data_IF_067221312284
#
_entry.id   IF_067221312284
#
_cell.length_a   1.000
_cell.length_b   1.000
_cell.length_c   1.000
_cell.angle_alpha   90.00
_cell.angle_beta   90.00
_cell.angle_gamma   90.00
#
_symmetry.space_group_name_H-M   'P 1'
#
loop_
_entity.id
_entity.type
_entity.pdbx_description
1 polymer ?
#
# COMPACT_ATOMS: atom_id res chain seq x y z
N UNK A 1 -23.61 -14.52 -69.92
CA UNK A 1 -23.30 -12.83 -70.19
C UNK A 1 -23.84 -12.54 -68.69
N UNK A 2 -22.83 -11.64 -67.83
CA UNK A 2 -23.03 -10.65 -67.01
C UNK A 2 -23.89 -10.80 -65.81
N UNK A 3 -23.36 -11.22 -64.31
CA UNK A 3 -23.37 -9.59 -63.52
C UNK A 3 -24.72 -9.09 -63.19
N UNK A 4 -25.05 -9.06 -61.91
CA UNK A 4 -24.75 -8.04 -61.03
C UNK A 4 -24.67 -8.45 -59.62
N UNK A 5 -23.10 -8.01 -58.94
CA UNK A 5 -22.78 -8.33 -57.66
C UNK A 5 -23.88 -6.99 -56.85
N UNK A 6 -24.25 -7.39 -55.48
CA UNK A 6 -24.90 -6.71 -54.35
C UNK A 6 -24.50 -6.62 -53.06
N UNK A 7 -22.85 -6.99 -52.73
CA UNK A 7 -22.21 -7.31 -51.42
C UNK A 7 -22.75 -6.08 -50.66
N UNK A 8 -23.61 -5.38 -49.88
CA UNK A 8 -23.68 -4.89 -48.50
C UNK A 8 -22.54 -5.14 -47.33
N UNK A 9 -22.19 -5.46 -47.70
CA UNK A 9 -20.58 -5.76 -46.70
C UNK A 9 -20.52 -4.01 -45.56
N UNK A 10 -22.01 -3.64 -44.91
CA UNK A 10 -21.72 -3.13 -44.22
C UNK A 10 -20.95 -3.50 -43.24
N UNK A 11 -19.06 -2.83 -43.14
CA UNK A 11 -18.17 -2.90 -42.32
C UNK A 11 -18.90 -1.52 -41.32
N UNK A 12 -19.15 -2.79 -40.37
CA UNK A 12 -19.01 -2.04 -38.36
C UNK A 12 -17.86 -1.78 -37.83
N UNK A 13 -17.23 -0.63 -37.96
CA UNK A 13 -15.72 0.03 -37.98
C UNK A 13 -16.94 0.83 -36.91
N UNK A 14 -16.95 0.09 -36.20
CA UNK A 14 -17.81 0.35 -34.59
C UNK A 14 -16.41 1.38 -33.91
N UNK A 15 -16.65 2.44 -34.05
CA UNK A 15 -16.28 3.96 -33.13
C UNK A 15 -15.83 2.88 -32.12
N UNK A 16 -14.52 2.06 -31.63
CA UNK A 16 -14.08 1.96 -30.76
C UNK A 16 -13.59 3.18 -29.68
N UNK A 17 -14.02 3.97 -29.00
CA UNK A 17 -14.11 5.20 -28.51
C UNK A 17 -12.80 5.02 -27.56
N UNK A 18 -12.15 6.56 -27.40
CA UNK A 18 -11.19 6.37 -26.27
C UNK A 18 -11.70 5.60 -25.06
N UNK A 19 -12.70 5.70 -24.60
CA UNK A 19 -12.90 5.11 -23.29
C UNK A 19 -12.97 3.49 -23.64
N UNK A 20 -12.86 2.59 -24.51
CA UNK A 20 -12.89 1.24 -24.57
C UNK A 20 -11.36 1.04 -24.62
N UNK A 21 -10.53 1.92 -25.26
CA UNK A 21 -9.16 1.52 -25.15
C UNK A 21 -8.48 2.41 -23.52
N UNK A 22 -9.38 2.67 -23.22
CA UNK A 22 -8.81 3.33 -21.68
C UNK A 22 -8.74 1.90 -20.87
N UNK A 23 -10.33 1.83 -20.86
CA UNK A 23 -10.54 0.17 -20.25
C UNK A 23 -9.85 -1.06 -20.67
N UNK A 24 -9.98 -0.72 -22.00
CA UNK A 24 -8.60 -2.40 -22.51
C UNK A 24 -7.09 -1.73 -21.60
N UNK A 25 -7.20 -0.32 -21.57
CA UNK A 25 -5.69 -0.30 -21.27
C UNK A 25 -5.26 -0.90 -19.79
N UNK A 26 -6.26 -0.34 -18.90
CA UNK A 26 -6.40 -0.43 -17.92
C UNK A 26 -6.62 -2.04 -16.85
N UNK A 27 -7.40 -2.78 -17.97
CA UNK A 27 -7.89 -4.36 -17.62
C UNK A 27 -6.09 -5.11 -18.02
N UNK A 28 -5.38 -4.49 -18.82
CA UNK A 28 -4.37 -5.20 -19.52
C UNK A 28 -2.87 -4.90 -18.66
N UNK A 29 -3.25 -3.58 -17.34
CA UNK A 29 -2.23 -3.27 -16.25
C UNK A 29 -2.91 -3.84 -15.00
N UNK A 30 -3.39 -4.36 -14.96
CA UNK A 30 -4.50 -5.39 -13.70
C UNK A 30 -3.95 -7.11 -13.95
N UNK A 31 -4.23 -7.28 -15.39
CA UNK A 31 -3.09 -8.72 -15.61
C UNK A 31 -1.93 -8.69 -15.33
N UNK A 32 -1.26 -7.99 -16.16
CA UNK A 32 -0.02 -7.69 -15.64
C UNK A 32 0.33 -7.84 -14.39
N UNK A 33 -0.23 -6.97 -13.35
CA UNK A 33 0.04 -7.01 -11.78
C UNK A 33 -0.26 -8.14 -11.42
N UNK A 34 -0.87 -9.23 -11.74
CA UNK A 34 -1.80 -10.14 -11.51
C UNK A 34 -0.54 -11.13 -11.62
N UNK A 35 -0.36 -11.34 -12.85
CA UNK A 35 0.61 -12.12 -13.22
C UNK A 35 2.23 -11.98 -12.35
N UNK A 36 2.95 -10.61 -12.02
CA UNK A 36 3.36 -10.74 -11.45
C UNK A 36 3.20 -10.94 -10.23
N UNK A 37 2.47 -10.67 -9.35
CA UNK A 37 2.14 -10.80 -8.05
C UNK A 37 1.89 -12.32 -7.97
N UNK A 38 1.23 -13.19 -8.80
CA UNK A 38 1.32 -14.82 -8.45
C UNK A 38 2.42 -14.93 -8.61
N UNK A 39 3.69 -14.72 -9.29
CA UNK A 39 4.75 -15.39 -9.05
C UNK A 39 5.50 -15.13 -7.94
N UNK A 40 5.44 -14.28 -7.38
CA UNK A 40 5.97 -13.49 -5.94
C UNK A 40 5.24 -13.91 -4.91
N UNK A 41 3.76 -14.18 -5.05
CA UNK A 41 2.99 -15.26 -3.55
C UNK A 41 3.71 -15.59 -2.65
N UNK A 42 3.32 -16.28 -1.88
CA UNK A 42 4.14 -17.24 -0.74
C UNK A 42 2.70 -17.38 -0.30
N UNK A 43 2.37 -18.87 0.07
CA UNK A 43 1.61 -19.66 0.74
C UNK A 43 1.12 -19.00 1.96
N UNK A 44 0.01 -17.90 1.89
CA UNK A 44 -0.29 -17.69 3.32
C UNK A 44 -1.30 -18.43 4.24
N UNK A 45 -1.46 -19.08 5.59
CA UNK A 45 -2.26 -19.39 6.13
C UNK A 45 -3.33 -18.68 6.18
N UNK A 46 -4.35 -17.73 6.08
CA UNK A 46 -5.41 -17.10 6.75
C UNK A 46 -6.01 -17.66 8.43
N UNK A 47 -5.03 -17.24 9.81
CA UNK A 47 -5.66 -17.70 10.70
C UNK A 47 -7.42 -17.25 11.03
N UNK A 48 -7.97 -17.48 10.78
CA UNK A 48 -9.52 -16.71 10.61
C UNK A 48 -10.19 -15.73 11.82
N UNK A 49 -9.17 -15.91 12.93
CA UNK A 49 -9.64 -15.37 14.15
C UNK A 49 -8.94 -14.12 13.89
N UNK A 50 -9.69 -12.88 14.26
CA UNK A 50 -9.78 -11.62 14.36
C UNK A 50 -9.47 -11.38 15.78
N UNK A 51 -8.53 -11.02 16.60
CA UNK A 51 -8.49 -10.96 17.73
C UNK A 51 -8.45 -9.11 18.18
N UNK A 52 -9.00 -8.61 19.29
CA UNK A 52 -8.70 -7.00 19.23
C UNK A 52 -7.23 -6.89 20.19
N UNK A 53 -7.36 -5.52 19.84
CA UNK A 53 -5.27 -5.29 20.42
C UNK A 53 -5.76 -4.70 21.65
N UNK A 54 -5.05 -5.99 22.45
CA UNK A 54 -5.05 -5.71 24.54
C UNK A 54 -4.76 -4.41 25.03
N UNK A 55 -3.62 -4.22 24.22
CA UNK A 55 -2.88 -2.57 24.85
C UNK A 55 -2.61 -1.10 23.93
N UNK A 56 -2.40 -0.83 24.44
CA UNK A 56 -2.41 0.92 24.05
C UNK A 56 -0.51 1.31 23.15
N UNK A 57 -0.33 0.50 22.45
CA UNK A 57 1.10 0.26 21.72
C UNK A 57 0.86 0.20 20.01
N UNK A 58 -0.26 0.52 19.52
CA UNK A 58 -0.46 0.42 17.85
C UNK A 58 0.11 2.12 17.20
N UNK A 59 0.75 2.22 16.34
CA UNK A 59 1.22 3.70 15.70
C UNK A 59 0.68 2.99 14.22
N UNK A 60 -0.60 3.76 13.51
CA UNK A 60 -0.99 3.20 12.63
C UNK A 60 -0.87 4.64 10.87
N UNK A 61 -0.08 3.94 10.58
CA UNK A 61 0.54 5.24 9.67
C UNK A 61 -0.13 5.24 7.71
N UNK A 62 -1.07 5.81 7.83
CA UNK A 62 -0.97 6.26 6.25
C UNK A 62 -1.11 7.37 5.58
N UNK A 63 -1.96 7.55 4.32
CA UNK A 63 -1.34 8.80 3.71
C UNK A 63 -2.70 9.58 3.84
N UNK A 64 -2.50 10.65 4.93
CA UNK A 64 -3.49 11.50 5.24
C UNK A 64 -3.47 13.03 4.48
N UNK A 65 -4.74 13.68 4.23
CA UNK A 65 -5.12 15.09 3.74
C UNK A 65 -5.06 16.09 5.15
N UNK A 66 -4.76 17.30 4.74
CA UNK A 66 -4.45 18.03 6.63
C UNK A 66 -5.85 18.20 6.53
N UNK A 67 -7.06 18.34 5.29
CA UNK A 67 -8.57 18.10 5.64
C UNK A 67 -9.29 17.79 6.39
N UNK A 68 -8.54 16.57 7.28
CA UNK A 68 -9.22 15.79 7.64
C UNK A 68 -9.15 15.59 9.30
N UNK A 69 -7.85 16.49 9.50
CA UNK A 69 -7.20 16.43 11.04
C UNK A 69 -8.99 16.49 12.00
N UNK A 70 -8.79 15.91 13.19
CA UNK A 70 -9.88 15.89 13.99
C UNK A 70 -9.76 16.51 14.90
N UNK A 71 -8.99 17.50 15.05
CA UNK A 71 -8.95 18.38 16.79
C UNK A 71 -6.93 19.34 15.99
N UNK A 72 -7.46 20.47 14.97
CA UNK A 72 -6.80 21.03 14.53
C UNK A 72 -5.63 22.26 15.64
N UNK A 73 -6.25 22.48 16.69
CA UNK A 73 -6.09 22.96 17.78
C UNK A 73 -5.13 22.22 18.49
N UNK A 74 -5.16 20.73 18.59
CA UNK A 74 -4.16 20.21 19.29
C UNK A 74 -2.99 19.24 18.22
N UNK A 75 -3.55 19.54 17.12
CA UNK A 75 -2.52 18.76 16.05
C UNK A 75 -2.80 19.71 14.52
N UNK A 76 -2.16 21.09 14.65
CA UNK A 76 -1.93 21.84 13.67
C UNK A 76 -1.20 21.67 12.47
N UNK A 77 -1.89 21.20 11.66
CA UNK A 77 -1.37 20.57 9.99
C UNK A 77 -1.10 22.15 9.16
N UNK A 78 -1.22 23.43 9.78
CA UNK A 78 -1.76 24.62 9.30
C UNK A 78 -0.19 24.40 7.91
N UNK A 79 1.06 24.08 8.18
CA UNK A 79 2.26 24.12 7.42
C UNK A 79 2.00 23.02 6.28
N UNK A 80 1.46 22.06 6.02
CA UNK A 80 0.69 21.20 5.10
C UNK A 80 -0.98 21.65 4.90
N UNK A 81 -1.62 22.51 4.72
CA UNK A 81 -2.30 23.40 4.23
C UNK A 81 -2.16 24.61 3.39
N UNK A 82 -0.85 25.26 4.12
CA UNK A 82 -0.29 26.32 3.34
C UNK A 82 0.55 26.03 2.29
N UNK A 83 0.97 24.66 2.38
CA UNK A 83 2.13 23.91 1.06
C UNK A 83 0.48 23.43 0.23
N UNK A 84 -0.69 22.91 0.10
CA UNK A 84 -1.75 22.78 -0.68
C UNK A 84 -2.32 23.87 -1.01
N UNK A 85 -2.37 25.24 -0.49
CA UNK A 85 -2.42 26.15 -0.80
C UNK A 85 -1.94 27.06 -1.73
N UNK A 86 -0.79 26.94 -1.88
CA UNK A 86 0.43 27.55 -2.22
C UNK A 86 0.73 27.15 -3.40
N UNK A 87 0.57 25.89 -3.58
CA UNK A 87 0.90 25.15 -4.80
C UNK A 87 -0.22 25.43 -6.00
N UNK A 88 -0.04 25.27 -7.00
CA UNK A 88 -0.79 25.75 -8.29
C UNK A 88 -2.06 25.51 -8.44
N UNK A 89 -3.03 25.24 -8.67
CA UNK A 89 -4.56 24.94 -8.86
C UNK A 89 -4.25 23.23 -9.29
N UNK A 90 -3.72 22.90 -10.34
CA UNK A 90 -3.27 21.57 -10.75
C UNK A 90 -2.07 20.71 -10.12
N UNK A 91 -1.37 21.46 -8.67
CA UNK A 91 -0.68 20.81 -7.64
C UNK A 91 -1.99 20.97 -6.17
N UNK A 92 -2.61 21.77 -6.07
CA UNK A 92 -3.29 21.77 -5.23
C UNK A 92 -4.25 20.08 -4.10
N UNK A 93 -3.47 18.85 -4.97
CA UNK A 93 -3.99 17.92 -4.50
C UNK A 93 -1.73 16.88 -3.80
N UNK A 94 -1.16 17.90 -3.81
CA UNK A 94 0.33 17.13 -3.23
C UNK A 94 0.41 18.13 -2.22
N UNK A 95 -0.06 17.67 -1.19
CA UNK A 95 0.06 17.95 0.28
C UNK A 95 -0.40 17.40 1.02
N UNK A 96 -0.55 15.88 0.70
CA UNK A 96 -0.63 14.62 1.53
C UNK A 96 0.61 14.39 2.05
N UNK A 97 0.62 13.50 3.23
CA UNK A 97 1.78 12.82 3.61
C UNK A 97 1.42 11.21 4.34
N UNK A 98 2.35 10.34 4.47
CA UNK A 98 1.96 9.71 5.74
C UNK A 98 2.55 10.80 7.12
N UNK A 99 1.43 9.76 7.54
CA UNK A 99 0.74 10.83 9.15
C UNK A 99 0.19 9.40 9.61
N UNK A 100 0.22 10.08 11.44
CA UNK A 100 -0.45 8.87 12.59
C UNK A 100 -1.61 9.22 12.05
N UNK A 101 -2.92 8.05 12.17
CA UNK A 101 -4.22 8.23 11.64
C UNK A 101 -4.71 8.43 12.77
N UNK A 102 -4.21 8.13 14.22
CA UNK A 102 -4.93 8.66 15.24
C UNK A 102 -5.57 10.20 14.89
N UNK A 103 -4.95 11.29 14.45
CA UNK A 103 -4.87 12.41 14.42
C UNK A 103 -5.74 13.09 13.38
N UNK A 104 -6.80 11.65 12.55
CA UNK A 104 -7.25 11.98 11.34
C UNK A 104 -8.75 11.10 11.21
N UNK A 105 -10.09 11.99 11.06
CA UNK A 105 -11.09 11.24 11.32
C UNK A 105 -11.68 10.66 10.04
N UNK A 106 -11.39 9.33 9.21
CA UNK A 106 -10.86 8.72 7.76
C UNK A 106 -12.03 7.55 8.19
N UNK A 107 -13.42 7.83 7.44
CA UNK A 107 -14.03 6.71 7.76
C UNK A 107 -14.69 6.06 9.78
N UNK A 108 -15.58 6.56 9.64
CA UNK A 108 -16.40 6.73 10.75
C UNK A 108 -16.62 5.63 10.76
N UNK A 109 -17.24 4.52 12.18
CA UNK A 109 -17.71 3.49 12.05
C UNK A 109 -17.02 1.89 11.52
N UNK A 110 -16.05 2.06 11.72
CA UNK A 110 -14.92 1.03 11.48
C UNK A 110 -13.87 1.42 11.83
N UNK A 111 -12.72 0.10 12.64
CA UNK A 111 -11.93 0.12 13.15
C UNK A 111 -10.40 -0.51 12.12
N UNK A 112 -9.41 -0.64 12.09
CA UNK A 112 -8.38 -0.55 11.58
C UNK A 112 -8.65 -2.52 12.26
N UNK A 113 -8.24 -3.25 10.91
CA UNK A 113 -7.76 -4.30 11.30
C UNK A 113 -6.34 -4.97 10.44
N UNK A 114 -5.76 -5.13 11.12
CA UNK A 114 -3.69 -5.36 11.24
C UNK A 114 -4.33 -6.39 10.57
N UNK A 115 -3.44 -6.89 9.31
CA UNK A 115 -3.19 -7.92 9.06
C UNK A 115 -0.89 -8.25 9.39
N UNK A 116 -0.63 -8.83 10.33
CA UNK A 116 0.80 -8.79 10.69
C UNK A 116 1.35 -9.62 9.88
N UNK A 117 2.95 -8.74 9.34
CA UNK A 117 4.11 -9.65 8.37
C UNK A 117 4.23 -10.50 9.29
N UNK A 118 3.90 -12.00 9.53
CA UNK A 118 4.03 -13.02 9.71
C UNK A 118 4.81 -13.85 8.54
N UNK A 119 6.05 -14.37 9.66
CA UNK A 119 7.31 -15.26 8.77
C UNK A 119 6.21 -16.83 8.73
N UNK A 120 6.78 -17.79 7.98
CA UNK A 120 6.18 -18.80 8.09
C UNK A 120 5.06 -19.47 6.96
N UNK A 121 3.97 -18.11 6.88
CA UNK A 121 3.38 -17.80 6.22
C UNK A 121 2.12 -17.49 7.17
N UNK A 122 2.14 -17.33 8.51
CA UNK A 122 1.28 -17.05 9.12
C UNK A 122 0.90 -15.24 9.32
N UNK A 123 -0.53 -15.25 9.19
CA UNK A 123 -0.86 -13.82 9.30
C UNK A 123 -2.48 -13.42 10.33
N UNK A 124 -1.93 -12.78 11.36
CA UNK A 124 -2.65 -13.20 12.43
C UNK A 124 -2.94 -11.47 11.94
N UNK A 125 -4.51 -11.63 12.72
CA UNK A 125 -5.30 -10.75 12.07
C UNK A 125 -5.43 -9.58 14.00
N UNK A 126 -5.13 -8.45 13.58
CA UNK A 126 -5.54 -7.92 15.20
C UNK A 126 -6.62 -6.35 14.96
N UNK A 127 -7.67 -6.52 15.33
CA UNK A 127 -8.43 -5.35 15.44
C UNK A 127 -8.10 -4.22 16.37
N UNK A 128 -7.83 -2.86 16.02
CA UNK A 128 -6.78 -1.85 16.58
C UNK A 128 -7.73 -1.13 16.86
N UNK A 129 -8.63 -0.51 17.51
CA UNK A 129 -9.51 0.57 17.82
C UNK A 129 -8.88 1.71 18.44
N UNK A 130 -9.25 3.01 18.12
CA UNK A 130 -8.56 4.12 18.59
C UNK A 130 -8.07 4.28 19.80
N UNK A 131 -8.72 4.02 21.15
CA UNK A 131 -8.25 4.05 22.39
C UNK A 131 -7.19 2.98 22.44
N UNK A 132 -6.02 2.30 21.70
CA UNK A 132 -5.28 1.54 21.74
C UNK A 132 -3.86 1.86 20.50
N UNK A 133 -4.29 2.76 19.62
CA UNK A 133 -3.68 3.80 18.86
C UNK A 133 -2.89 5.06 19.78
N UNK A 134 -1.54 4.95 19.60
CA UNK A 134 -0.45 5.68 19.93
C UNK A 134 -0.54 6.93 19.47
N UNK A 135 -0.88 8.53 20.23
CA UNK A 135 -0.71 9.72 19.92
C UNK A 135 0.71 10.79 19.26
N UNK A 136 1.43 9.55 19.58
CA UNK A 136 2.90 10.48 19.11
C UNK A 136 2.60 10.65 17.62
N UNK A 137 3.87 11.95 17.41
CA UNK A 137 4.33 12.21 16.16
C UNK A 137 5.50 11.14 15.14
N UNK A 138 5.22 11.29 14.59
CA UNK A 138 6.67 10.44 13.56
C UNK A 138 7.38 10.95 13.84
N UNK A 139 7.81 12.11 13.81
CA UNK A 139 9.53 12.65 14.34
C UNK A 139 9.79 12.52 16.00
N UNK A 140 8.85 11.88 16.42
CA UNK A 140 9.13 11.04 18.18
C UNK A 140 9.48 9.70 18.06
N UNK A 141 9.37 9.16 17.08
CA UNK A 141 9.38 8.04 17.26
C UNK A 141 10.79 7.75 17.36
N UNK A 142 12.06 7.33 18.12
CA UNK A 142 13.67 6.66 18.21
C UNK A 142 13.76 5.82 17.60
N UNK A 143 15.25 6.03 16.81
CA UNK A 143 15.98 5.13 16.12
C UNK A 143 15.90 3.48 16.28
N UNK A 144 16.28 3.41 17.89
CA UNK A 144 16.53 2.64 18.88
C UNK A 144 15.03 1.87 19.24
N UNK A 145 13.72 2.42 18.99
CA UNK A 145 12.69 1.75 19.15
C UNK A 145 12.34 0.57 18.44
N UNK A 146 11.96 -0.46 19.05
CA UNK A 146 11.76 -1.81 18.03
C UNK A 146 9.87 -1.76 17.79
N UNK A 147 9.66 -2.37 16.37
CA UNK A 147 8.11 -2.23 16.08
C UNK A 147 7.66 -3.51 15.20
N UNK A 148 6.94 -4.28 15.51
CA UNK A 148 6.49 -5.38 14.84
C UNK A 148 5.84 -4.49 13.90
N UNK A 149 5.57 -4.94 12.60
CA UNK A 149 5.35 -4.10 11.62
C UNK A 149 3.32 -5.06 10.71
N UNK A 150 2.27 -4.12 10.47
CA UNK A 150 1.71 -5.28 9.43
C UNK A 150 0.65 -4.64 8.60
N UNK A 151 0.32 -4.54 7.73
CA UNK A 151 -0.75 -4.04 6.85
C UNK A 151 -2.10 -3.75 7.47
N UNK A 152 -2.47 -2.56 7.40
CA UNK A 152 -3.81 -2.08 8.14
C UNK A 152 -4.61 -1.86 7.41
N UNK A 153 -6.02 -2.12 7.38
CA UNK A 153 -7.38 -1.91 6.73
C UNK A 153 -8.18 -1.14 7.70
N UNK A 154 -8.70 -0.32 6.92
CA UNK A 154 -10.24 -0.20 7.87
C UNK A 154 -11.53 -0.36 6.58
N UNK A 155 -12.10 -0.29 6.60
CA UNK A 155 -13.45 -0.48 5.78
C UNK A 155 -14.31 1.04 5.35
N UNK A 156 -14.04 1.56 4.23
CA UNK A 156 -14.59 2.51 3.84
C UNK A 156 -16.11 2.56 3.81
N UNK A 157 -17.16 3.52 4.06
CA UNK A 157 -18.51 3.56 4.01
C UNK A 157 -19.16 2.67 4.60
N UNK A 158 -18.37 2.39 6.01
CA UNK A 158 -18.78 1.32 6.71
C UNK A 158 -20.23 1.72 7.51
N UNK A 159 -20.47 3.37 8.08
CA UNK A 159 -21.43 4.03 8.68
C UNK A 159 -22.57 3.44 8.06
N UNK A 160 -22.48 4.00 6.47
CA UNK A 160 -23.67 3.66 5.09
C UNK A 160 -23.95 1.83 5.19
N UNK A 161 -22.69 1.31 4.77
CA UNK A 161 -22.95 -0.69 4.42
C UNK A 161 -21.64 -1.01 5.23
N UNK A 162 -21.83 -2.27 5.74
CA UNK A 162 -21.00 -3.18 6.43
C UNK A 162 -19.96 -3.98 5.32
N UNK A 163 -20.99 -3.93 4.20
CA UNK A 163 -20.54 -4.46 2.51
C UNK A 163 -19.61 -3.98 1.36
N UNK A 164 -19.31 -2.95 2.05
CA UNK A 164 -18.39 -2.15 0.96
C UNK A 164 -17.43 -2.53 0.72
N UNK A 165 -17.13 -2.87 -0.61
CA UNK A 165 -15.88 -3.37 -1.18
C UNK A 165 -14.82 -2.35 -1.25
N UNK A 166 -14.81 -0.80 -0.41
CA UNK A 166 -13.43 0.04 -0.58
C UNK A 166 -13.26 0.32 1.00
N UNK A 167 -11.67 0.18 0.62
CA UNK A 167 -11.03 0.19 2.39
C UNK A 167 -10.41 1.19 2.00
N UNK A 168 -9.74 2.02 3.30
CA UNK A 168 -8.55 2.42 3.53
C UNK A 168 -7.42 2.16 3.94
N UNK A 169 -5.99 2.00 3.54
CA UNK A 169 -4.86 1.19 3.93
C UNK A 169 -3.90 2.27 4.41
N UNK A 170 -3.03 1.70 5.66
CA UNK A 170 -2.30 2.49 6.56
C UNK A 170 -0.92 1.09 6.34
N UNK A 171 0.34 1.25 6.71
CA UNK A 171 1.25 0.77 7.99
C UNK A 171 1.24 0.73 8.92
N UNK A 172 0.48 -0.81 10.30
CA UNK A 172 0.60 -0.35 11.62
C UNK A 172 2.14 -1.32 11.45
N UNK A 173 2.28 -0.44 13.16
CA UNK A 173 3.50 -0.60 13.93
C UNK A 173 2.86 -0.77 14.81
N UNK A 174 3.30 -2.09 15.36
CA UNK A 174 3.18 -2.36 17.49
C UNK A 174 4.37 -2.38 18.06
N UNK A 175 4.18 -1.39 18.90
CA UNK A 175 6.27 -0.86 19.28
C UNK A 175 5.88 -1.96 20.75
N UNK A 176 6.94 -2.51 20.87
CA UNK A 176 7.34 -3.25 21.64
C UNK A 176 7.82 -2.14 22.81
N UNK A 177 7.40 -3.44 24.30
CA UNK A 177 7.83 -1.76 25.40
C UNK A 177 8.66 -3.35 25.74
N UNK A 178 9.05 -2.63 27.20
CA UNK A 178 10.22 -3.33 27.97
C UNK A 178 9.39 -4.48 28.32
N UNK A 179 8.32 -4.58 28.85
CA UNK A 179 7.78 -5.42 29.50
C UNK A 179 6.99 -6.73 28.39
N UNK A 180 7.46 -6.55 27.68
CA UNK A 180 6.73 -7.54 26.23
C UNK A 180 8.23 -7.68 25.00
N UNK A 181 8.10 -9.09 24.54
CA UNK A 181 8.93 -9.62 24.51
C UNK A 181 8.80 -9.09 22.71
N UNK A 182 9.29 -9.58 21.77
CA UNK A 182 9.06 -9.15 20.09
C UNK A 182 8.11 -10.49 19.83
N UNK A 183 7.87 -10.74 19.10
CA UNK A 183 7.42 -12.37 18.53
C UNK A 183 8.09 -12.52 17.65
N UNK A 184 8.86 -14.08 17.77
CA UNK A 184 9.91 -14.39 16.92
C UNK A 184 9.35 -14.51 15.84
N UNK A 185 7.87 -14.78 15.21
CA UNK A 185 7.31 -14.87 14.02
C UNK A 185 6.95 -13.81 13.43
N UNK A 186 7.06 -13.00 13.75
CA UNK A 186 6.55 -11.35 13.29
C UNK A 186 8.05 -10.60 12.78
N UNK A 187 7.91 -9.61 11.47
CA UNK A 187 8.92 -8.70 11.35
C UNK A 187 9.15 -7.36 12.20
N UNK A 188 10.03 -7.34 12.58
CA UNK A 188 10.49 -6.56 13.41
C UNK A 188 11.61 -5.58 12.73
N UNK A 189 11.18 -4.36 12.62
CA UNK A 189 11.82 -2.97 12.55
C UNK A 189 12.36 -2.25 13.52
N UNK A 190 13.29 -1.60 13.26
CA UNK A 190 13.86 -0.34 14.38
C UNK A 190 12.92 0.98 13.56
N UNK A 191 12.86 1.90 14.55
CA UNK A 191 12.45 4.12 14.60
C UNK A 191 13.05 4.11 13.05
N UNK A 192 14.56 3.94 13.16
CA UNK A 192 15.67 4.28 11.97
C UNK A 192 14.68 4.00 10.70
N UNK A 193 14.71 2.48 10.27
CA UNK A 193 14.28 2.11 9.32
C UNK A 193 12.52 2.81 8.80
N UNK A 194 11.79 2.18 10.04
CA UNK A 194 10.49 3.16 9.45
C UNK A 194 10.57 4.40 9.41
N UNK A 195 11.53 5.33 9.78
CA UNK A 195 11.65 6.71 9.34
C UNK A 195 12.00 6.77 7.68
N UNK A 196 12.82 6.44 7.88
CA UNK A 196 13.58 5.79 6.39
C UNK A 196 12.39 5.42 5.22
N UNK A 197 11.61 4.38 5.50
CA UNK A 197 10.47 3.80 4.78
C UNK A 197 9.61 5.32 4.35
N UNK A 198 9.18 5.56 5.86
CA UNK A 198 8.12 6.82 5.82
C UNK A 198 8.97 8.28 4.81
N UNK A 199 10.32 8.34 4.30
CA UNK A 199 10.64 9.35 3.88
C UNK A 199 10.45 8.96 2.72
N UNK A 200 10.88 7.94 1.89
CA UNK A 200 11.52 6.98 1.02
C UNK A 200 10.02 7.32 0.39
N UNK A 201 8.46 6.97 0.73
CA UNK A 201 7.34 6.78 0.66
C UNK A 201 6.81 8.38 0.51
N UNK A 202 7.04 8.96 1.05
CA UNK A 202 6.60 10.85 1.20
C UNK A 202 7.30 11.20 0.06
N UNK A 203 7.98 11.28 -0.30
CA UNK A 203 9.10 11.45 -1.53
C UNK A 203 8.36 11.07 -2.79
N UNK A 204 8.23 9.49 -2.76
CA UNK A 204 7.68 9.17 -3.86
C UNK A 204 6.18 9.29 -4.56
N UNK A 205 5.31 9.39 -3.65
CA UNK A 205 4.08 9.07 -3.52
C UNK A 205 3.37 10.38 -3.36
N UNK A 206 3.49 11.08 -1.92
CA UNK A 206 2.81 11.57 -1.44
C UNK A 206 3.07 13.31 -1.74
N UNK A 207 4.26 13.32 -1.86
CA UNK A 207 4.61 15.05 -2.39
C UNK A 207 5.00 15.07 -3.69
N UNK A 208 5.12 14.10 -4.98
CA UNK A 208 5.05 13.59 -6.08
C UNK A 208 4.12 14.17 -6.87
N UNK A 209 2.87 13.24 -6.24
CA UNK A 209 1.76 12.84 -7.03
C UNK A 209 0.73 12.96 -6.79
N UNK A 210 -0.70 13.67 -6.93
CA UNK A 210 -1.86 14.22 -6.55
C UNK A 210 -2.62 13.14 -6.46
N UNK A 211 -3.06 13.25 -4.48
CA UNK A 211 -3.80 12.22 -4.29
C UNK A 211 -5.32 12.47 -4.82
N UNK A 212 -5.64 11.31 -5.09
CA UNK A 212 -7.02 10.88 -6.00
C UNK A 212 -7.21 9.90 -5.56
N UNK A 213 -8.52 9.25 -5.33
CA UNK A 213 -9.02 7.88 -5.29
C UNK A 213 -8.65 7.32 -6.61
N UNK A 214 -8.35 6.87 -7.81
CA UNK A 214 -8.59 6.33 -8.94
C UNK A 214 -6.80 6.03 -8.94
N UNK A 215 -5.62 7.22 -9.34
CA UNK A 215 -4.16 6.68 -9.44
C UNK A 215 -3.17 7.08 -7.97
N UNK A 216 -3.43 7.85 -7.17
CA UNK A 216 -2.52 7.74 -6.45
C UNK A 216 -3.38 8.11 -4.97
N UNK A 217 -3.54 7.45 -3.94
CA UNK A 217 -4.53 6.84 -3.01
C UNK A 217 -3.89 6.60 -1.61
N UNK A 218 -4.12 6.12 -0.62
CA UNK A 218 -3.76 5.48 0.85
C UNK A 218 -3.31 4.49 0.33
N UNK A 219 -3.64 3.20 -0.61
CA UNK A 219 -3.46 2.06 -0.37
C UNK A 219 -2.31 2.61 -1.74
N UNK A 220 -2.08 3.23 -2.95
CA UNK A 220 -0.60 3.74 -3.77
C UNK A 220 0.58 3.78 -2.08
N UNK A 221 0.09 4.58 -1.09
CA UNK A 221 1.29 5.09 -0.08
C UNK A 221 1.50 3.99 0.62
N UNK A 222 0.76 3.07 1.06
CA UNK A 222 0.87 1.70 1.82
C UNK A 222 1.40 0.83 1.02
N UNK A 223 0.89 0.02 -0.24
CA UNK A 223 1.96 -0.20 -0.82
C UNK A 223 3.30 -0.18 -1.20
N UNK A 224 3.09 1.00 -1.27
CA UNK A 224 4.76 1.56 -2.09
C UNK A 224 5.59 1.40 -0.47
N UNK A 225 5.01 1.85 0.64
CA UNK A 225 5.92 1.39 1.77
C UNK A 225 6.07 0.31 2.07
N UNK A 226 5.40 -0.58 2.15
CA UNK A 226 5.70 -2.25 2.24
C UNK A 226 6.54 -2.30 0.79
N UNK A 227 6.97 -2.05 -0.18
CA UNK A 227 8.22 -2.15 -0.95
C UNK A 227 9.50 -2.07 -0.54
N UNK A 228 9.13 -0.79 -0.05
CA UNK A 228 10.55 -0.15 0.48
C UNK A 228 10.99 -0.60 1.95
N UNK A 229 9.68 -1.31 2.83
CA UNK A 229 10.00 -2.10 3.86
C UNK A 229 11.27 -3.23 3.69
N UNK A 230 10.54 -3.65 2.34
CA UNK A 230 11.89 -5.06 1.60
C UNK A 230 13.29 -4.14 1.55
N UNK A 231 13.07 -3.26 1.09
CA UNK A 231 14.27 -2.61 0.22
C UNK A 231 15.25 -2.34 1.60
N UNK A 232 14.93 -1.31 2.82
CA UNK A 232 15.20 -1.31 3.77
C UNK A 232 15.81 -2.39 4.85
N UNK A 233 15.01 -3.53 4.92
CA UNK A 233 15.68 -4.54 5.66
C UNK A 233 16.58 -5.99 4.73
N UNK A 234 16.38 -5.29 2.99
CA UNK A 234 17.85 -5.94 2.24
C UNK A 234 18.83 -5.25 2.67
N UNK A 235 19.24 -4.25 3.02
CA UNK A 235 19.66 -2.84 2.93
C UNK A 235 21.04 -3.43 4.56
N UNK A 236 20.20 -4.10 5.49
CA UNK A 236 20.66 -4.78 6.68
C UNK A 236 22.01 -5.45 6.90
N UNK A 237 22.78 -5.82 5.47
CA UNK A 237 23.77 -6.43 5.06
C UNK A 237 23.88 -7.74 5.49
N UNK A 238 23.15 -8.23 6.17
CA UNK A 238 22.69 -9.74 6.71
C UNK A 238 22.21 -10.89 6.07
N UNK A 239 22.55 -11.56 4.87
CA UNK A 239 22.00 -12.44 4.13
C UNK A 239 21.56 -13.54 4.84
N UNK A 240 20.68 -13.78 5.96
CA UNK A 240 20.04 -14.38 7.23
C UNK A 240 18.52 -14.72 6.62
N UNK A 241 18.56 -16.16 7.64
CA UNK A 241 17.43 -16.59 6.86
C UNK A 241 15.79 -16.02 7.41
N UNK A 242 16.55 -14.73 8.46
CA UNK A 242 15.76 -13.81 9.16
C UNK A 242 15.15 -13.02 8.55
N UNK A 243 16.12 -12.74 7.06
CA UNK A 243 15.98 -11.51 6.92
C UNK A 243 14.92 -11.84 5.28
N UNK A 244 15.89 -13.12 4.78
CA UNK A 244 14.67 -13.80 3.87
C UNK A 244 13.21 -13.66 4.06
N UNK A 245 13.14 -14.52 5.03
CA UNK A 245 11.81 -15.05 5.91
C UNK A 245 10.67 -13.68 5.84
N UNK A 246 11.87 -12.17 6.39
CA UNK A 246 10.76 -11.18 6.78
C UNK A 246 10.36 -10.46 5.47
N UNK A 247 11.64 -10.72 4.29
CA UNK A 247 11.01 -9.91 3.11
C UNK A 247 9.69 -10.78 2.51
N UNK A 248 9.84 -12.02 2.43
CA UNK A 248 9.01 -13.71 2.16
C UNK A 248 7.10 -12.91 2.78
N UNK A 249 7.59 -12.35 3.90
CA UNK A 249 6.08 -12.36 5.04
C UNK A 249 5.17 -11.19 4.41
N UNK A 250 6.12 -10.04 4.06
CA UNK A 250 6.12 -8.82 3.63
C UNK A 250 5.22 -8.53 2.12
N UNK A 251 5.58 -9.21 1.29
CA UNK A 251 6.11 -9.37 -0.30
C UNK A 251 4.35 -10.63 -0.18
N UNK A 252 4.09 -11.83 0.47
CA UNK A 252 3.05 -12.51 0.94
C UNK A 252 1.70 -11.29 0.73
N UNK A 253 1.70 -10.63 2.09
CA UNK A 253 0.79 -9.82 2.22
C UNK A 253 0.22 -8.98 0.97
N UNK A 254 1.31 -7.70 0.94
CA UNK A 254 1.22 -6.77 -0.38
C UNK A 254 0.63 -7.45 -1.60
N UNK A 255 1.01 -8.73 -1.95
CA UNK A 255 0.93 -9.55 -3.41
C UNK A 255 -0.71 -9.58 -3.48
N UNK A 256 -1.09 -9.84 -2.08
CA UNK A 256 -2.87 -10.28 -2.42
C UNK A 256 -3.30 -8.60 -2.07
N UNK A 257 -3.18 -7.34 -1.30
CA UNK A 257 -3.51 -6.48 -0.76
C UNK A 257 -3.38 -5.51 -1.97
N UNK A 258 -2.45 -5.24 -2.79
CA UNK A 258 -2.35 -4.81 -4.23
C UNK A 258 -3.59 -4.76 -5.02
N UNK A 259 -4.50 -5.68 -4.73
CA UNK A 259 -5.70 -5.71 -5.47
C UNK A 259 -6.61 -5.77 -4.82
N UNK A 260 -6.98 -5.11 -3.38
CA UNK A 260 -7.83 -4.52 -3.18
C UNK A 260 -8.08 -3.14 -3.71
N UNK A 261 -9.73 -2.68 -3.51
CA UNK A 261 -9.97 -1.57 -5.00
C UNK A 261 -9.86 -1.83 -5.97
N UNK A 262 -10.64 -2.87 -6.34
CA UNK A 262 -9.82 -3.53 -7.86
C UNK A 262 -8.41 -3.04 -8.36
N UNK A 263 -7.26 -3.19 -7.63
CA UNK A 263 -5.99 -2.60 -7.87
C UNK A 263 -5.67 -1.41 -8.02
N UNK A 264 -6.92 -0.16 -7.98
CA UNK A 264 -6.51 1.29 -8.10
C UNK A 264 -6.07 1.91 -7.01
N UNK A 265 -5.22 2.86 -7.46
CA UNK A 265 -3.69 3.42 -6.90
C UNK A 265 -2.66 2.26 -7.21
N UNK A 266 -2.61 1.09 -7.72
CA UNK A 266 -1.66 0.18 -7.43
C UNK A 266 -0.96 -0.05 -8.88
N UNK A 267 -1.93 -0.53 -9.95
CA UNK A 267 -2.25 -1.41 -11.24
C UNK A 267 -1.72 0.01 -12.37
N UNK A 268 -2.49 1.11 -11.39
CA UNK A 268 -2.46 2.37 -12.92
C UNK A 268 -1.60 3.80 -12.43
N UNK A 269 -1.05 3.10 -11.20
CA UNK A 269 0.25 4.22 -10.57
C UNK A 269 1.23 3.30 -11.23
N UNK A 270 1.99 3.97 -11.96
CA UNK A 270 3.65 4.04 -12.67
C UNK A 270 4.62 3.77 -11.76
N UNK A 271 4.96 4.46 -10.18
CA UNK A 271 5.58 4.34 -9.75
C UNK A 271 4.96 2.76 -8.78
N UNK A 272 4.00 3.19 -8.61
CA UNK A 272 3.86 1.84 -7.58
C UNK A 272 4.29 0.46 -7.98
N UNK A 273 3.38 0.46 -9.50
CA UNK A 273 3.30 -0.67 -10.57
C UNK A 273 4.74 -1.31 -10.80
N UNK A 274 5.82 -0.01 -10.95
CA UNK A 274 7.24 -0.21 -11.71
C UNK A 274 8.27 -0.45 -9.86
N UNK A 275 7.69 -0.22 -8.96
CA UNK A 275 8.61 -0.69 -7.57
C UNK A 275 7.71 -2.10 -7.34
N UNK A 276 6.70 -2.64 -7.44
CA UNK A 276 6.17 -4.35 -7.33
C UNK A 276 7.00 -5.38 -8.31
N UNK A 277 6.90 -4.51 -9.36
CA UNK A 277 7.05 -5.90 -10.83
C UNK A 277 8.12 -5.54 -10.92
N UNK A 278 9.18 -4.50 -10.25
CA UNK A 278 10.57 -4.38 -11.03
C UNK A 278 11.80 -4.56 -9.92
N UNK A 279 11.43 -3.09 -9.17
CA UNK A 279 12.22 -3.08 -8.01
C UNK A 279 12.47 -4.11 -7.05
N UNK A 280 11.54 -4.46 -6.61
CA UNK A 280 11.33 -5.60 -5.22
C UNK A 280 11.61 -6.82 -5.56
N UNK A 281 11.46 -7.01 -6.94
CA UNK A 281 11.64 -8.50 -7.79
C UNK A 281 12.85 -8.62 -7.79
N UNK A 282 13.57 -7.82 -8.11
CA UNK A 282 15.28 -7.37 -8.39
C UNK A 282 15.65 -7.55 -7.34
N UNK A 283 15.48 -7.06 -6.00
CA UNK A 283 16.24 -7.46 -4.52
C UNK A 283 15.63 -8.85 -4.32
N UNK A 284 14.18 -9.04 -3.95
CA UNK A 284 13.91 -10.35 -3.82
C UNK A 284 14.91 -11.37 -4.19
N UNK A 285 15.59 -11.48 -5.50
CA UNK A 285 16.03 -12.42 -6.37
C UNK A 285 17.67 -12.29 -5.69
N UNK A 286 18.26 -11.16 -5.35
CA UNK A 286 19.80 -11.07 -4.96
C UNK A 286 19.53 -12.10 -3.23
N UNK A 287 18.64 -12.49 -2.75
CA UNK A 287 18.31 -13.03 -1.77
C UNK A 287 18.07 -14.37 -2.23
N UNK A 288 17.38 -14.97 -3.31
CA UNK A 288 17.73 -16.03 -3.78
C UNK A 288 15.76 -16.44 -3.42
N UNK A 289 15.04 -15.05 -3.50
CA UNK A 289 13.45 -15.23 -3.05
C UNK A 289 12.93 -15.03 -4.95
N UNK A 290 12.06 -15.50 -5.13
CA UNK A 290 11.56 -15.06 -6.71
C UNK A 290 12.03 -16.30 -7.44
N UNK A 291 11.29 -16.28 -8.73
CA UNK A 291 11.52 -16.70 -10.30
C UNK A 291 12.47 -15.93 -11.08
N UNK A 292 13.72 -16.56 -10.84
CA UNK A 292 14.94 -15.82 -12.41
C UNK A 292 13.95 -15.34 -13.82
N UNK A 293 12.85 -15.03 -13.62
CA UNK A 293 12.43 -14.63 -15.24
C UNK A 293 11.42 -13.26 -15.25
N UNK A 294 12.13 -12.29 -14.02
CA UNK A 294 11.25 -10.71 -14.81
C UNK A 294 11.77 -10.38 -16.35
N UNK A 295 10.62 -9.86 -16.82
CA UNK A 295 11.12 -9.28 -18.06
C UNK A 295 12.09 -7.93 -17.66
N UNK A 296 13.30 -7.20 -17.94
CA UNK A 296 13.96 -6.51 -17.77
C UNK A 296 12.93 -4.75 -18.24
N UNK A 297 11.94 -5.14 -19.01
CA UNK A 297 10.64 -4.10 -19.14
C UNK A 297 9.68 -4.57 -19.60
N UNK A 298 8.08 -4.88 -19.07
CA UNK A 298 7.53 -5.02 -19.71
C UNK A 298 6.88 -4.05 -21.27
N UNK A 299 7.28 -4.60 -22.14
CA UNK A 299 6.81 -4.46 -23.57
C UNK A 299 5.02 -4.07 -23.41
N UNK A 300 4.74 -2.67 -23.56
CA UNK A 300 3.29 -2.24 -23.24
C UNK A 300 2.56 -2.90 -24.50
N UNK A 301 1.16 -2.87 -25.00
CA UNK A 301 0.68 -2.86 -26.01
C UNK A 301 1.36 -2.33 -27.15
N UNK A 302 1.37 -2.32 -28.14
CA UNK A 302 1.70 -2.11 -29.65
C UNK A 302 0.48 -1.07 -29.30
N UNK A 303 0.26 0.23 -29.05
CA UNK A 303 -1.04 1.38 -29.85
C UNK A 303 -0.73 1.20 -30.95
#
# INVERSE_FOLDING_TARGET
MFALMGRHAGKLIGTSGAGTLLLAYDAYKYQQLQQNMTALQTKLEDTSDIVDADQKNWLILGRQSPGYVRDTDKTPKEHLQQKIHTSSIWFKSLGTQLDNEKHFDLFAGSDFVVEMFGKKGQTPKVRVQPEKMLSDDLDTIKDDELFEVGFARKQGFADITQKSPFFHSSIALRKINKEDVAHSEFVVVRGQEIKEVIARTNKAICDEQSCNLFRSNCYSATIYAGGELIKVIAERDLKTEDTKESMQAIIGIISIRAFDNFARGVSNNSVVSEQLTTQVPQVLAKYGLGKTNIPEKPEGPKL
#
